data_IF_884405569030
#
_entry.id   IF_884405569030
#
_cell.length_a   1.000
_cell.length_b   1.000
_cell.length_c   1.000
_cell.angle_alpha   90.00
_cell.angle_beta   90.00
_cell.angle_gamma   90.00
#
_symmetry.space_group_name_H-M   'P 1'
#
loop_
_entity.id
_entity.type
_entity.pdbx_description
1 polymer ?
#
# COMPACT_ATOMS: atom_id res chain seq x y z
N UNK A 1 16.58 -28.55 -4.93
CA UNK A 1 15.93 -27.72 -3.85
C UNK A 1 14.25 -27.97 -4.55
N UNK A 2 13.54 -29.04 -4.07
CA UNK A 2 12.54 -29.41 -4.45
C UNK A 2 11.38 -28.66 -4.13
N UNK A 3 10.86 -27.87 -4.70
CA UNK A 3 9.51 -26.94 -4.46
C UNK A 3 8.81 -27.55 -4.24
N UNK A 4 8.30 -28.88 -4.51
CA UNK A 4 7.13 -29.43 -4.22
C UNK A 4 7.25 -29.93 -2.80
N UNK A 5 8.18 -29.99 -1.80
CA UNK A 5 8.74 -29.90 -0.28
C UNK A 5 7.86 -28.78 0.13
N UNK A 6 8.32 -27.93 -0.35
CA UNK A 6 8.08 -26.64 -0.03
C UNK A 6 6.67 -25.70 -0.39
N UNK A 7 5.99 -26.51 -0.98
CA UNK A 7 4.50 -25.55 -1.05
C UNK A 7 3.71 -27.10 -0.50
N UNK A 8 3.86 -28.08 -0.43
CA UNK A 8 3.04 -29.06 0.61
C UNK A 8 3.39 -28.72 2.26
N UNK A 9 4.40 -28.03 2.75
CA UNK A 9 4.48 -27.63 4.46
C UNK A 9 4.18 -25.90 4.84
N UNK A 10 3.47 -25.72 3.55
CA UNK A 10 3.32 -23.95 3.65
C UNK A 10 1.90 -24.11 4.47
N UNK A 11 2.40 -22.78 5.47
CA UNK A 11 1.64 -22.70 6.59
C UNK A 11 0.40 -22.01 6.13
N UNK A 12 -1.01 -21.89 6.64
CA UNK A 12 -1.81 -20.65 6.64
C UNK A 12 -0.80 -18.98 6.70
N UNK A 13 -0.72 -19.10 7.35
CA UNK A 13 0.38 -18.01 7.82
C UNK A 13 1.18 -17.00 6.65
N UNK A 14 1.54 -18.22 6.08
CA UNK A 14 2.95 -18.38 4.84
C UNK A 14 1.88 -17.81 4.17
N UNK A 15 1.17 -18.41 3.32
CA UNK A 15 -0.17 -17.43 2.26
C UNK A 15 -0.21 -16.31 2.54
N UNK A 16 -1.06 -16.24 3.86
CA UNK A 16 -1.45 -14.65 4.22
C UNK A 16 0.00 -13.76 4.27
N UNK A 17 0.95 -14.11 4.54
CA UNK A 17 2.21 -13.60 4.45
C UNK A 17 2.56 -12.68 3.11
N UNK A 18 2.80 -13.97 2.19
CA UNK A 18 2.31 -13.56 0.83
C UNK A 18 1.68 -13.06 -0.10
N UNK A 19 0.28 -12.96 0.43
CA UNK A 19 -0.54 -12.28 0.02
C UNK A 19 -0.82 -10.86 0.69
N UNK A 20 -0.54 -10.50 1.70
CA UNK A 20 -0.52 -9.58 2.16
C UNK A 20 0.33 -8.38 1.56
N UNK A 21 1.86 -8.86 1.61
CA UNK A 21 3.20 -8.44 0.97
C UNK A 21 2.97 -8.57 -1.07
N UNK A 22 1.95 -8.99 -1.55
CA UNK A 22 1.98 -8.52 -2.12
C UNK A 22 1.15 -8.07 -3.08
N UNK A 23 0.07 -7.56 -1.64
CA UNK A 23 -1.00 -6.55 -2.23
C UNK A 23 -0.64 -4.88 -1.65
N UNK A 24 0.65 -5.17 -0.76
CA UNK A 24 1.44 -3.79 -0.70
C UNK A 24 2.22 -3.08 -1.62
N UNK A 25 3.13 -4.83 -2.45
CA UNK A 25 3.68 -4.09 -3.28
C UNK A 25 3.18 -4.03 -4.68
N UNK A 26 1.79 -4.01 -4.62
CA UNK A 26 1.01 -3.91 -6.22
C UNK A 26 0.49 -2.64 -5.45
N UNK A 27 -0.09 -1.56 -4.40
CA UNK A 27 0.08 -0.63 -3.71
C UNK A 27 0.94 0.21 -3.81
N UNK A 28 2.10 -0.10 -3.85
CA UNK A 28 3.47 0.50 -3.76
C UNK A 28 3.81 0.78 -5.54
N UNK A 29 3.27 0.03 -6.35
CA UNK A 29 3.09 0.05 -7.58
C UNK A 29 2.54 1.02 -8.32
N UNK A 30 1.15 0.57 -7.91
CA UNK A 30 0.15 1.57 -8.81
C UNK A 30 0.77 3.08 -8.23
N UNK A 31 0.90 3.03 -6.66
CA UNK A 31 1.43 4.72 -6.37
C UNK A 31 2.88 5.61 -7.02
N UNK A 32 3.70 4.56 -7.56
CA UNK A 32 4.62 5.06 -8.28
C UNK A 32 4.47 5.15 -9.54
N UNK A 33 3.37 4.33 -10.01
CA UNK A 33 2.95 4.31 -11.08
C UNK A 33 2.62 5.55 -12.08
N UNK A 34 3.79 6.44 -13.07
CA UNK A 34 3.34 7.54 -13.35
C UNK A 34 4.25 8.42 -13.14
N UNK A 35 5.60 8.61 -11.94
CA UNK A 35 5.75 9.39 -11.04
C UNK A 35 7.36 9.38 -11.94
N UNK A 36 7.97 9.83 -12.02
CA UNK A 36 9.66 10.09 -12.21
C UNK A 36 10.84 9.17 -11.66
N UNK A 37 9.92 8.83 -10.23
CA UNK A 37 10.59 7.38 -9.56
C UNK A 37 9.91 6.12 -9.94
N UNK A 38 9.36 5.98 -10.32
CA UNK A 38 9.00 4.92 -11.52
C UNK A 38 10.21 4.41 -12.47
N UNK A 39 10.35 5.67 -12.95
CA UNK A 39 11.62 5.49 -14.43
C UNK A 39 12.72 5.39 -13.64
N UNK A 40 13.15 5.62 -12.69
CA UNK A 40 14.26 5.82 -11.58
C UNK A 40 14.30 4.22 -11.01
N UNK A 41 14.06 3.70 -10.75
CA UNK A 41 13.10 2.45 -10.30
C UNK A 41 13.37 1.49 -11.10
N UNK A 42 12.71 1.62 -12.46
CA UNK A 42 13.75 0.36 -13.48
C UNK A 42 14.84 0.86 -14.13
N UNK A 43 15.40 2.00 -14.30
CA UNK A 43 16.44 2.12 -14.17
C UNK A 43 17.43 1.02 -13.14
N UNK A 44 17.34 1.52 -12.27
CA UNK A 44 18.07 0.76 -10.57
C UNK A 44 17.56 -0.95 -10.92
N UNK A 45 17.09 -1.52 -11.40
CA UNK A 45 16.49 -2.59 -11.70
C UNK A 45 17.36 -3.11 -13.00
N UNK A 46 17.67 -1.92 -13.98
CA UNK A 46 18.72 -2.71 -15.34
C UNK A 46 20.13 -2.79 -14.55
N UNK A 47 20.55 -1.39 -14.33
CA UNK A 47 21.98 -1.42 -13.32
C UNK A 47 22.22 -2.86 -12.69
N UNK A 48 21.18 -3.30 -11.75
CA UNK A 48 21.55 -4.23 -10.60
C UNK A 48 21.65 -5.82 -11.56
N UNK A 49 20.66 -5.92 -13.01
CA UNK A 49 20.90 -7.16 -13.91
C UNK A 49 22.67 -7.09 -14.21
N UNK A 50 22.65 -5.83 -14.96
CA UNK A 50 24.57 -5.60 -15.28
C UNK A 50 25.13 -5.89 -14.40
N UNK A 51 24.78 -5.27 -12.62
CA UNK A 51 25.85 -6.40 -12.01
C UNK A 51 25.77 -7.63 -11.21
N UNK A 52 24.88 -8.11 -11.83
CA UNK A 52 24.61 -9.66 -11.26
C UNK A 52 25.27 -10.43 -12.27
N UNK A 53 25.75 -9.78 -13.97
CA UNK A 53 26.12 -10.38 -14.88
C UNK A 53 27.50 -10.31 -14.83
N UNK A 54 28.13 -9.67 -14.18
CA UNK A 54 29.48 -8.94 -14.12
C UNK A 54 30.13 -9.90 -12.58
N UNK A 55 29.22 -9.46 -11.79
CA UNK A 55 29.81 -10.28 -10.89
C UNK A 55 29.63 -11.81 -11.06
N UNK A 56 28.66 -12.54 -11.83
CA UNK A 56 28.72 -13.80 -12.26
C UNK A 56 29.79 -14.16 -13.03
N UNK A 57 30.50 -13.53 -14.08
CA UNK A 57 31.16 -13.74 -14.86
C UNK A 57 33.06 -12.97 -14.26
N UNK A 58 32.90 -13.13 -12.94
CA UNK A 58 33.88 -12.68 -12.36
C UNK A 58 34.55 -11.47 -12.81
N UNK A 59 34.24 -10.46 -13.25
CA UNK A 59 34.60 -9.17 -13.80
C UNK A 59 34.83 -8.29 -12.66
N UNK A 60 36.59 -8.00 -11.74
CA UNK A 60 36.70 -7.56 -10.63
C UNK A 60 36.51 -6.08 -10.77
N UNK A 61 36.88 -5.50 -11.52
CA UNK A 61 36.95 -3.83 -11.62
C UNK A 61 35.95 -3.45 -12.07
N UNK A 62 34.96 -4.23 -12.68
CA UNK A 62 33.66 -3.86 -13.54
C UNK A 62 32.56 -3.84 -12.04
N UNK A 63 32.66 -5.15 -11.42
CA UNK A 63 32.13 -5.42 -9.82
C UNK A 63 32.83 -4.33 -8.65
N UNK A 64 33.56 -4.17 -8.83
CA UNK A 64 33.71 -2.78 -8.25
C UNK A 64 33.29 -1.17 -7.77
N UNK A 65 33.48 -0.89 -9.34
CA UNK A 65 32.78 0.22 -10.02
C UNK A 65 31.46 0.02 -9.36
N UNK A 66 30.60 -1.15 -9.71
CA UNK A 66 29.22 -1.37 -9.31
C UNK A 66 28.85 -0.93 -7.97
N UNK A 67 29.82 -1.50 -6.88
CA UNK A 67 29.89 -1.35 -5.49
C UNK A 67 30.05 0.03 -5.01
N UNK A 68 30.90 0.52 -5.88
CA UNK A 68 31.06 2.32 -5.50
C UNK A 68 29.77 2.97 -6.21
N UNK A 69 29.43 3.09 -6.95
CA UNK A 69 28.17 3.18 -7.80
C UNK A 69 26.75 3.20 -6.81
N UNK A 70 26.45 2.05 -6.59
CA UNK A 70 25.02 1.32 -5.62
C UNK A 70 25.87 2.69 -4.18
N UNK A 71 26.44 2.60 -3.43
CA UNK A 71 26.29 3.66 -2.74
C UNK A 71 26.33 4.95 -3.11
N UNK A 72 26.34 5.85 -4.10
CA UNK A 72 25.93 6.92 -4.25
C UNK A 72 24.67 6.91 -5.34
N UNK A 73 23.76 5.94 -5.64
CA UNK A 73 22.85 5.65 -6.41
C UNK A 73 21.56 5.69 -5.41
N UNK A 74 21.88 4.91 -4.00
CA UNK A 74 21.31 5.26 -2.88
C UNK A 74 21.07 6.44 -2.36
N UNK A 75 22.10 7.22 -2.08
CA UNK A 75 21.96 8.30 -1.57
C UNK A 75 21.16 9.49 -2.42
N UNK A 76 21.86 9.48 -3.83
CA UNK A 76 20.90 9.77 -5.12
C UNK A 76 19.43 9.71 -5.12
N UNK A 77 18.96 8.34 -5.08
CA UNK A 77 17.76 8.10 -4.66
C UNK A 77 17.09 8.45 -3.79
N UNK A 78 17.65 8.76 -2.59
CA UNK A 78 17.03 8.97 -1.46
C UNK A 78 16.34 10.79 -1.68
N UNK A 79 17.35 11.60 -1.84
CA UNK A 79 17.01 13.24 -2.74
C UNK A 79 16.24 13.20 -3.61
N UNK A 80 16.08 11.89 -4.51
CA UNK A 80 15.29 12.29 -5.45
C UNK A 80 13.55 11.76 -5.09
N UNK A 81 14.08 10.36 -4.20
CA UNK A 81 12.59 10.39 -3.06
C UNK A 81 11.94 11.46 -2.66
N UNK A 82 12.59 12.30 -1.90
CA UNK A 82 12.54 13.22 -0.94
C UNK A 82 10.92 13.71 -1.46
N UNK A 83 10.87 14.00 -2.93
CA UNK A 83 9.18 14.79 -2.58
C UNK A 83 8.36 13.64 -2.97
N UNK A 84 8.44 12.78 -3.18
CA UNK A 84 7.61 11.73 -3.20
C UNK A 84 6.59 10.92 -2.16
N UNK A 85 8.48 10.89 -0.53
CA UNK A 85 8.13 10.64 0.41
C UNK A 85 7.05 11.42 1.25
N UNK A 86 7.38 12.96 1.04
CA UNK A 86 6.06 14.19 1.35
C UNK A 86 5.28 14.04 1.00
N UNK A 87 4.63 13.77 -0.14
CA UNK A 87 3.79 13.94 -1.03
C UNK A 87 2.79 12.72 -0.44
N UNK A 88 3.50 10.93 0.11
CA UNK A 88 2.99 10.55 0.77
C UNK A 88 2.23 10.65 2.18
N UNK A 89 3.16 11.72 3.04
CA UNK A 89 2.65 12.03 4.15
C UNK A 89 2.03 13.04 4.90
N UNK A 90 1.91 13.40 3.55
CA UNK A 90 0.99 14.16 2.69
C UNK A 90 -0.60 13.99 2.60
N UNK A 91 -0.33 12.61 1.80
CA UNK A 91 -2.06 12.03 1.66
C UNK A 91 -2.44 11.11 3.18
N UNK A 92 -1.14 10.58 3.79
CA UNK A 92 -1.95 9.79 4.80
C UNK A 92 -1.72 10.61 5.89
N UNK A 93 -3.02 12.01 5.75
CA UNK A 93 -3.15 12.62 7.00
C UNK A 93 -4.70 12.17 7.50
N UNK A 94 -4.18 11.44 8.81
CA UNK A 94 -5.42 10.70 9.63
C UNK A 94 -6.21 11.45 9.87
N UNK A 95 -5.77 12.94 10.43
CA UNK A 95 -6.95 13.95 10.56
C UNK A 95 -7.53 14.16 9.47
N UNK A 96 -7.52 14.62 8.44
CA UNK A 96 -8.32 14.90 7.08
C UNK A 96 -8.98 13.43 7.25
N UNK A 97 -8.70 12.31 7.44
CA UNK A 97 -9.96 11.07 6.95
C UNK A 97 -10.68 10.55 8.53
N UNK A 98 -10.61 11.41 9.85
CA UNK A 98 -10.66 11.45 11.06
C UNK A 98 -11.86 13.24 11.10
N UNK A 99 -12.20 14.02 9.71
CA UNK A 99 -12.47 15.48 9.50
C UNK A 99 -14.06 14.79 9.31
N UNK A 100 -14.85 14.70 10.11
CA UNK A 100 -16.09 14.48 9.74
C UNK A 100 -17.07 14.23 8.43
N UNK A 101 -16.83 14.01 7.48
CA UNK A 101 -17.57 13.96 6.41
C UNK A 101 -19.42 13.71 7.05
N UNK A 102 -19.54 14.99 6.71
CA UNK A 102 -20.88 15.41 7.04
C UNK A 102 -20.82 15.30 5.42
N UNK A 103 -21.73 13.78 5.24
CA UNK A 103 -22.51 14.06 4.04
C UNK A 103 -23.59 14.47 3.84
N UNK A 104 -24.12 15.49 4.31
CA UNK A 104 -25.70 16.17 4.13
C UNK A 104 -26.09 17.07 3.92
N UNK A 105 -24.58 17.89 2.83
CA UNK A 105 -24.85 19.25 2.71
C UNK A 105 -24.72 19.56 1.00
N UNK A 106 -24.74 18.14 0.09
CA UNK A 106 -24.54 18.46 -1.13
C UNK A 106 -25.37 18.90 -1.99
N UNK A 107 -26.32 19.73 -2.08
CA UNK A 107 -27.40 20.66 -2.57
C UNK A 107 -26.71 22.02 -2.95
N UNK A 108 -26.77 22.67 -1.63
CA UNK A 108 -26.63 24.72 -1.58
C UNK A 108 -25.52 24.63 -2.43
N UNK A 109 -23.99 24.39 -2.10
CA UNK A 109 -22.94 25.21 -3.23
C UNK A 109 -23.18 25.11 -4.55
N UNK A 110 -23.74 23.88 -4.75
CA UNK A 110 -24.22 23.95 -6.59
C UNK A 110 -24.67 24.74 -6.73
N UNK A 111 -25.95 24.96 -6.29
CA UNK A 111 -26.99 25.79 -6.85
C UNK A 111 -26.40 27.68 -6.64
N UNK A 112 -25.52 27.94 -5.30
CA UNK A 112 -25.01 28.87 -4.97
C UNK A 112 -23.76 29.03 -6.42
N UNK A 113 -23.06 27.99 -6.84
CA UNK A 113 -21.88 28.25 -7.81
C UNK A 113 -22.78 28.24 -9.21
N UNK A 114 -23.66 27.59 -9.34
CA UNK A 114 -24.41 27.76 -10.70
C UNK A 114 -24.78 29.18 -10.70
N UNK A 115 -25.71 29.94 -9.37
CA UNK A 115 -26.04 31.27 -9.44
C UNK A 115 -24.80 32.21 -9.66
N UNK A 116 -24.04 32.49 -9.50
CA UNK A 116 -22.73 32.61 -9.21
C UNK A 116 -21.98 33.02 -10.44
N UNK A 117 -22.15 31.90 -11.26
CA UNK A 117 -21.61 31.83 -12.69
C UNK A 117 -22.50 32.59 -13.79
N UNK A 118 -24.01 32.16 -13.42
CA UNK A 118 -24.99 33.38 -14.05
C UNK A 118 -25.11 34.39 -14.24
N UNK A 119 -25.06 34.93 -12.68
CA UNK A 119 -24.48 36.61 -12.14
C UNK A 119 -23.39 36.93 -13.15
N UNK A 120 -22.49 36.62 -13.12
CA UNK A 120 -20.87 36.89 -13.78
C UNK A 120 -21.01 36.58 -15.65
N UNK A 121 -22.39 35.48 -16.03
CA UNK A 121 -22.45 35.77 -17.17
C UNK A 121 -23.25 37.27 -17.77
N UNK A 122 -24.66 37.29 -16.94
CA UNK A 122 -25.51 38.27 -17.37
C UNK A 122 -24.59 39.97 -16.60
N UNK A 123 -23.29 40.09 -16.41
CA UNK A 123 -21.73 41.21 -16.74
C UNK A 123 -21.12 40.92 -17.35
N UNK A 124 -21.14 39.49 -18.17
CA UNK A 124 -20.31 39.65 -19.28
C UNK A 124 -18.80 39.36 -18.74
N UNK A 125 -18.48 38.70 -17.93
CA UNK A 125 -17.61 38.68 -16.57
C UNK A 125 -17.18 37.10 -17.33
N UNK A 126 -15.98 37.50 -17.99
CA UNK A 126 -15.27 36.28 -18.77
C UNK A 126 -14.48 35.31 -17.16
N UNK A 127 -14.86 33.69 -17.16
CA UNK A 127 -15.08 32.88 -16.19
C UNK A 127 -14.43 31.52 -17.05
N UNK A 128 -13.97 31.07 -16.10
CA UNK A 128 -12.93 29.62 -16.48
C UNK A 128 -12.96 28.99 -15.38
N UNK A 129 -13.78 27.58 -15.31
CA UNK A 129 -13.99 27.03 -13.84
C UNK A 129 -13.50 25.55 -14.04
N UNK A 130 -12.74 25.25 -13.18
CA UNK A 130 -13.10 23.64 -13.51
C UNK A 130 -13.65 23.39 -12.28
N UNK A 131 -14.44 22.02 -12.35
CA UNK A 131 -14.75 20.68 -11.08
C UNK A 131 -13.73 19.93 -11.20
N UNK A 132 -12.84 19.67 -10.52
CA UNK A 132 -12.21 18.63 -10.46
C UNK A 132 -13.38 17.64 -9.75
N UNK A 133 -13.04 16.16 -10.81
CA UNK A 133 -13.59 14.94 -9.73
C UNK A 133 -12.84 13.60 -9.67
N UNK A 134 -12.82 12.58 -9.95
CA UNK A 134 -12.26 11.34 -9.30
C UNK A 134 -10.41 11.67 -9.94
N UNK A 135 -10.20 11.98 -11.29
CA UNK A 135 -9.07 12.34 -10.97
C UNK A 135 -8.66 14.04 -10.75
N UNK A 136 -7.03 13.92 -10.12
CA UNK A 136 -6.87 15.32 -9.93
C UNK A 136 -6.43 16.06 -11.30
N UNK A 137 -6.20 17.53 -11.73
CA UNK A 137 -6.22 18.08 -12.73
C UNK A 137 -4.76 18.74 -12.09
N UNK A 138 -4.04 18.49 -11.35
CA UNK A 138 -2.88 19.13 -11.15
C UNK A 138 -1.68 18.82 -11.37
N UNK A 139 -1.42 17.77 -12.45
CA UNK A 139 -0.72 17.37 -13.78
C UNK A 139 -0.37 18.06 -14.83
N UNK A 140 -2.01 18.33 -15.08
CA UNK A 140 -2.33 18.95 -16.44
C UNK A 140 -2.37 20.30 -16.75
N UNK A 141 -2.69 21.22 -15.64
CA UNK A 141 -2.60 22.28 -15.39
C UNK A 141 -1.51 23.02 -15.47
N UNK A 142 -0.71 24.41 -15.33
CA UNK A 142 0.47 25.03 -15.21
C UNK A 142 -0.13 26.28 -14.47
N UNK A 143 1.44 26.66 -13.99
CA UNK A 143 1.05 27.80 -12.88
C UNK A 143 -0.07 27.84 -11.67
N UNK A 144 -0.48 28.85 -11.24
CA UNK A 144 -1.88 29.28 -10.25
C UNK A 144 -1.26 29.64 -9.09
N UNK A 145 -2.34 29.96 -8.27
CA UNK A 145 -2.08 30.88 -7.16
C UNK A 145 -2.76 29.50 -6.06
N UNK A 146 -2.53 29.07 -5.04
CA UNK A 146 -3.51 28.17 -4.10
C UNK A 146 -4.20 29.01 -3.20
N UNK A 147 -5.42 28.66 -3.13
CA UNK A 147 -6.71 29.71 -1.95
C UNK A 147 -7.01 28.58 -1.61
N UNK A 148 -8.19 28.96 -0.67
CA UNK A 148 -9.00 27.83 0.28
C UNK A 148 -10.05 28.74 0.43
N UNK A 149 -11.44 29.28 -0.13
CA UNK A 149 -12.41 30.57 -0.23
C UNK A 149 -13.71 29.55 -0.42
N UNK A 150 -14.88 30.02 0.10
CA UNK A 150 -15.76 29.24 -0.74
C UNK A 150 -15.76 29.95 -1.93
N UNK A 151 -16.54 28.62 -2.82
CA UNK A 151 -17.06 29.52 -4.77
C UNK A 151 -18.48 30.19 -4.64
N UNK A 152 -18.45 31.15 -3.72
CA UNK A 152 -19.66 32.08 -4.04
C UNK A 152 -19.25 33.16 -4.80
N UNK A 153 -20.43 33.98 -5.52
CA UNK A 153 -20.46 35.06 -5.95
C UNK A 153 -19.60 36.12 -6.13
N UNK A 154 -18.80 36.63 -4.84
CA UNK A 154 -18.09 37.69 -4.29
C UNK A 154 -17.10 37.72 -4.66
N UNK A 155 -16.69 36.26 -4.45
CA UNK A 155 -15.10 35.32 -4.67
C UNK A 155 -14.75 35.59 -5.78
N UNK A 156 -15.54 34.54 -6.94
CA UNK A 156 -15.40 34.45 -7.95
C UNK A 156 -15.61 35.74 -9.02
N UNK A 157 -16.45 36.52 -8.43
CA UNK A 157 -16.33 38.15 -9.11
C UNK A 157 -14.78 39.13 -8.94
N UNK A 158 -14.50 38.72 -7.89
CA UNK A 158 -13.23 38.89 -7.23
C UNK A 158 -12.00 38.75 -8.03
N UNK A 159 -11.99 37.21 -8.36
CA UNK A 159 -11.05 36.31 -9.04
C UNK A 159 -11.27 36.96 -10.62
N UNK A 160 -12.43 37.38 -10.95
CA UNK A 160 -12.46 37.05 -12.70
C UNK A 160 -12.30 38.49 -12.92
N UNK A 161 -12.73 39.69 -12.25
CA UNK A 161 -12.38 40.93 -12.29
C UNK A 161 -10.96 41.15 -13.16
N UNK A 162 -11.64 41.92 -14.39
CA UNK A 162 -10.60 42.47 -15.58
C UNK A 162 -9.37 43.00 -14.75
N UNK A 163 -9.47 43.93 -14.00
CA UNK A 163 -8.28 44.31 -13.34
C UNK A 163 -7.63 43.58 -11.89
N UNK A 164 -8.26 42.42 -11.49
CA UNK A 164 -7.59 41.46 -10.53
C UNK A 164 -6.39 40.87 -11.63
N UNK A 165 -5.08 41.20 -10.40
CA UNK A 165 -4.37 40.15 -10.97
C UNK A 165 -4.20 38.54 -10.97
N UNK A 166 -5.30 37.84 -10.37
CA UNK A 166 -5.20 36.75 -10.97
C UNK A 166 -6.96 36.00 -11.91
N UNK A 167 -7.54 37.30 -12.41
CA UNK A 167 -8.18 36.77 -13.38
C UNK A 167 -8.02 36.27 -14.97
N UNK A 168 -6.55 36.21 -15.25
CA UNK A 168 -6.32 35.62 -16.32
C UNK A 168 -5.67 33.88 -15.47
N UNK A 169 -6.28 33.09 -16.37
CA UNK A 169 -6.74 31.38 -16.43
C UNK A 169 -7.76 31.28 -15.58
N UNK A 170 -7.71 30.20 -15.35
CA UNK A 170 -8.58 29.35 -14.27
C UNK A 170 -8.82 29.09 -12.75
N UNK A 171 -10.47 29.00 -12.27
CA UNK A 171 -10.45 29.04 -10.57
C UNK A 171 -10.34 27.26 -10.53
N UNK A 172 -9.76 26.25 -9.64
CA UNK A 172 -10.33 25.12 -9.49
C UNK A 172 -11.12 24.72 -8.60
N UNK A 173 -12.05 24.41 -8.51
CA UNK A 173 -13.21 24.01 -7.49
C UNK A 173 -13.52 22.75 -6.97
N UNK A 174 -13.14 21.75 -5.78
CA UNK A 174 -13.34 20.76 -5.48
C UNK A 174 -14.07 21.16 -3.86
N UNK A 175 -15.54 20.49 -4.17
CA UNK A 175 -16.82 19.84 -2.77
C UNK A 175 -16.88 20.86 -2.62
N UNK A 176 -17.60 22.32 -3.75
CA UNK A 176 -17.90 23.50 -3.32
C UNK A 176 -16.55 24.62 -3.06
N UNK A 177 -15.28 24.38 -2.97
CA UNK A 177 -14.10 25.27 -2.28
C UNK A 177 -13.32 25.76 -3.53
N UNK A 178 -12.71 27.04 -3.77
CA UNK A 178 -12.11 27.66 -4.65
C UNK A 178 -10.51 26.77 -4.15
N UNK A 179 -9.91 25.95 -4.60
CA UNK A 179 -8.77 25.70 -4.82
C UNK A 179 -7.13 26.13 -4.88
N UNK A 180 -7.58 26.92 -5.96
CA UNK A 180 -6.67 27.62 -6.90
C UNK A 180 -7.10 28.70 -8.01
N UNK A 181 -6.35 29.25 -8.22
CA UNK A 181 -7.10 30.30 -9.23
C UNK A 181 -5.30 30.56 -10.35
N UNK A 182 -5.82 31.40 -11.17
CA UNK A 182 -4.99 31.69 -12.19
C UNK A 182 -4.04 30.67 -13.03
N UNK A 183 -4.84 29.32 -12.97
CA UNK A 183 -4.00 28.19 -13.38
C UNK A 183 -4.64 27.89 -15.33
N UNK A 184 -3.72 27.84 -15.72
CA UNK A 184 -3.08 27.78 -17.08
C UNK A 184 -3.75 26.47 -17.62
N UNK A 185 -4.05 26.08 -18.82
CA UNK A 185 -4.88 25.10 -19.10
C UNK A 185 -4.26 24.04 -20.07
N UNK A 186 -4.45 23.39 -20.92
CA UNK A 186 -4.16 22.91 -22.30
C UNK A 186 -5.01 23.05 -23.00
N UNK A 187 -4.34 24.19 -24.68
CA UNK A 187 -5.18 24.19 -25.40
C UNK A 187 -5.78 23.26 -26.32
N UNK A 188 -7.13 23.01 -26.61
CA UNK A 188 -7.71 21.84 -27.37
C UNK A 188 -6.63 22.10 -29.17
N UNK A 189 -6.06 21.31 -29.57
CA UNK A 189 -5.73 21.13 -31.26
C UNK A 189 -6.73 20.53 -31.97
N UNK A 190 -7.66 20.77 -31.71
CA UNK A 190 -9.01 20.02 -32.70
C UNK A 190 -9.31 20.87 -34.22
N UNK A 191 -9.11 20.37 -35.12
CA UNK A 191 -9.61 21.15 -36.08
C UNK A 191 -11.10 21.59 -35.96
N UNK A 192 -11.78 22.91 -36.85
CA UNK A 192 -13.06 23.29 -37.32
C UNK A 192 -13.68 23.59 -36.18
N UNK A 193 -13.00 23.70 -35.12
CA UNK A 193 -13.51 24.72 -34.01
C UNK A 193 -14.30 25.75 -34.52
N UNK A 194 -15.61 26.41 -33.66
CA UNK A 194 -16.41 27.38 -33.92
C UNK A 194 -15.18 28.42 -34.05
N UNK A 195 -15.11 29.38 -34.53
CA UNK A 195 -14.54 30.84 -35.16
C UNK A 195 -14.78 31.26 -33.43
N UNK A 196 -15.86 31.60 -33.37
CA UNK A 196 -16.62 32.09 -32.40
C UNK A 196 -15.68 32.00 -30.53
N UNK A 197 -15.18 30.66 -30.73
CA UNK A 197 -14.46 30.79 -29.75
C UNK A 197 -13.12 31.03 -29.42
N UNK A 198 -13.28 31.84 -28.36
CA UNK A 198 -12.03 32.34 -27.47
C UNK A 198 -10.99 31.16 -27.05
N UNK A 199 -10.06 31.65 -26.28
CA UNK A 199 -8.89 30.93 -25.75
C UNK A 199 -9.55 30.20 -24.85
N UNK A 200 -10.24 30.82 -24.09
CA UNK A 200 -11.18 30.16 -22.69
C UNK A 200 -12.17 28.94 -23.02
N UNK A 201 -12.34 28.85 -24.27
CA UNK A 201 -13.45 27.88 -24.37
C UNK A 201 -12.58 26.52 -25.26
N UNK A 202 -11.25 27.21 -25.66
CA UNK A 202 -10.54 25.84 -25.95
C UNK A 202 -9.33 25.66 -25.34
N UNK A 203 -9.44 26.23 -24.04
CA UNK A 203 -8.57 25.50 -22.59
C UNK A 203 -9.78 24.55 -21.91
N UNK A 204 -10.92 24.82 -21.97
CA UNK A 204 -11.76 24.30 -21.53
C UNK A 204 -11.93 23.01 -22.18
N UNK A 205 -12.34 22.94 -23.64
CA UNK A 205 -11.80 21.95 -24.69
C UNK A 205 -10.64 20.79 -23.98
N UNK A 206 -9.62 21.55 -24.06
CA UNK A 206 -8.39 20.67 -24.24
C UNK A 206 -8.10 20.32 -23.06
N UNK A 207 -8.66 20.75 -21.87
CA UNK A 207 -8.59 19.78 -20.77
C UNK A 207 -9.89 18.69 -20.52
N UNK A 208 -11.19 18.97 -21.24
CA UNK A 208 -11.90 18.02 -21.16
C UNK A 208 -11.57 16.68 -21.58
N UNK A 209 -10.76 16.94 -22.58
CA UNK A 209 -9.44 15.71 -23.25
C UNK A 209 -9.13 14.98 -23.41
N UNK A 210 -8.16 15.89 -21.75
CA UNK A 210 -7.14 14.57 -20.70
C UNK A 210 -7.77 14.06 -19.74
N UNK A 211 -8.41 14.52 -19.24
CA UNK A 211 -9.09 13.92 -17.87
C UNK A 211 -10.86 14.09 -17.82
N UNK A 212 -11.61 13.46 -16.82
CA UNK A 212 -13.10 13.51 -16.60
C UNK A 212 -13.28 15.14 -15.52
N UNK A 213 -12.64 15.93 -15.86
CA UNK A 213 -12.77 16.98 -15.14
C UNK A 213 -14.07 17.75 -16.24
N UNK A 214 -15.04 18.38 -15.21
CA UNK A 214 -15.61 19.36 -16.00
C UNK A 214 -15.31 21.28 -16.10
N UNK A 215 -15.53 21.31 -17.52
CA UNK A 215 -14.45 22.55 -17.16
C UNK A 215 -16.05 23.93 -17.49
N UNK A 216 -16.13 25.01 -17.12
CA UNK A 216 -17.35 26.11 -17.12
C UNK A 216 -16.65 26.98 -17.64
N UNK A 217 -17.10 27.31 -18.75
CA UNK A 217 -16.63 28.79 -19.57
C UNK A 217 -17.44 29.85 -19.68
N UNK A 218 -17.22 30.93 -19.13
CA UNK A 218 -18.20 32.22 -19.43
C UNK A 218 -17.89 33.52 -20.34
N UNK A 219 -18.22 33.27 -21.39
CA UNK A 219 -18.16 34.34 -22.44
C UNK A 219 -18.28 35.13 -21.92
N UNK A 220 -16.80 36.37 -22.25
CA UNK A 220 -16.90 38.18 -21.43
C UNK A 220 -17.43 38.84 -22.82
N UNK A 221 -17.74 38.56 -24.43
CA UNK A 221 -18.34 38.52 -25.02
C UNK A 221 -19.89 38.63 -25.31
N UNK A 222 -20.38 37.48 -25.35
CA UNK A 222 -21.47 37.28 -25.32
C UNK A 222 -22.23 37.04 -24.23
N UNK A 223 -21.89 36.87 -23.09
CA UNK A 223 -21.94 36.50 -21.77
C UNK A 223 -23.03 35.19 -21.88
N UNK A 224 -22.62 33.87 -22.20
CA UNK A 224 -23.09 32.65 -22.52
C UNK A 224 -22.64 31.55 -21.50
N UNK A 225 -22.60 31.17 -21.14
CA UNK A 225 -22.10 29.81 -19.99
C UNK A 225 -21.87 28.87 -21.14
N UNK A 226 -20.94 27.99 -21.16
CA UNK A 226 -20.56 26.76 -21.67
C UNK A 226 -20.05 25.85 -20.63
N UNK A 227 -20.52 24.06 -20.94
CA UNK A 227 -19.56 23.38 -20.12
C UNK A 227 -18.85 22.41 -21.02
N UNK A 228 -17.46 22.02 -21.22
CA UNK A 228 -16.63 21.06 -21.60
C UNK A 228 -16.60 20.04 -20.45
N UNK A 229 -17.01 18.77 -21.33
CA UNK A 229 -16.85 17.43 -20.75
C UNK A 229 -16.66 16.25 -21.63
N UNK A 230 -15.56 15.56 -21.56
CA UNK A 230 -14.87 14.52 -22.53
C UNK A 230 -15.06 14.81 -24.00
N UNK A 231 -14.13 15.72 -24.44
CA UNK A 231 -14.01 16.39 -25.50
C UNK A 231 -15.20 17.02 -26.20
N UNK A 232 -16.62 17.62 -25.55
CA UNK A 232 -17.36 18.12 -25.71
C UNK A 232 -17.89 19.16 -25.67
N UNK A 233 -18.13 20.35 -25.85
CA UNK A 233 -18.48 21.57 -25.11
C UNK A 233 -20.09 21.69 -25.58
N UNK A 234 -20.52 21.97 -24.14
CA UNK A 234 -22.43 22.27 -24.92
C UNK A 234 -22.67 23.70 -24.25
N UNK A 235 -23.53 24.43 -24.56
CA UNK A 235 -24.30 25.84 -24.07
C UNK A 235 -25.55 25.75 -23.25
N UNK A 236 -25.07 26.25 -21.82
CA UNK A 236 -26.39 25.78 -21.02
C UNK A 236 -26.80 27.17 -20.70
N UNK A 237 -28.36 27.81 -21.06
CA UNK A 237 -29.14 28.52 -21.19
C UNK A 237 -29.60 28.99 -19.80
N UNK A 238 -29.94 27.96 -18.91
CA UNK A 238 -30.70 28.29 -17.75
C UNK A 238 -29.99 27.66 -16.54
N UNK A 239 -29.69 28.60 -15.16
CA UNK A 239 -29.35 28.09 -14.55
C UNK A 239 -29.62 26.47 -13.86
N UNK A 240 -30.85 26.53 -13.71
CA UNK A 240 -31.54 25.28 -13.16
C UNK A 240 -31.07 23.86 -13.69
N UNK A 241 -30.65 24.05 -15.37
CA UNK A 241 -29.94 22.84 -15.95
C UNK A 241 -28.56 22.97 -15.48
N UNK A 242 -27.73 24.07 -15.51
CA UNK A 242 -26.19 23.81 -14.91
C UNK A 242 -26.27 23.38 -13.95
N UNK A 243 -27.07 23.94 -12.55
CA UNK A 243 -27.23 23.30 -11.32
C UNK A 243 -27.57 21.57 -11.29
N UNK A 244 -28.42 21.30 -12.02
CA UNK A 244 -29.03 19.75 -12.45
C UNK A 244 -27.77 19.06 -13.06
N UNK A 245 -27.23 19.52 -14.09
CA UNK A 245 -26.05 18.80 -14.71
C UNK A 245 -24.63 18.98 -13.66
N UNK A 246 -24.11 19.74 -12.73
CA UNK A 246 -23.42 19.57 -11.77
C UNK A 246 -23.30 18.80 -10.42
N UNK A 247 -24.89 19.05 -9.92
CA UNK A 247 -25.18 17.61 -9.40
C UNK A 247 -25.13 16.30 -9.86
N UNK A 248 -25.57 15.96 -10.65
CA UNK A 248 -25.48 14.44 -11.60
C UNK A 248 -24.33 14.01 -11.52
N UNK A 249 -23.18 15.44 -12.02
CA UNK A 249 -21.85 15.28 -12.31
C UNK A 249 -20.98 14.50 -11.20
N UNK A 250 -21.30 15.31 -10.08
CA UNK A 250 -20.44 15.68 -8.94
C UNK A 250 -21.17 14.24 -7.85
N UNK A 251 -22.33 13.97 -7.93
CA UNK A 251 -22.49 12.76 -7.54
C UNK A 251 -21.84 11.34 -7.33
N UNK A 252 -21.31 10.67 -6.44
CA UNK A 252 -21.24 9.57 -6.59
C UNK A 252 -21.93 8.45 -7.85
N UNK A 253 -21.07 8.48 -8.67
CA UNK A 253 -21.89 7.26 -9.64
C UNK A 253 -22.37 6.54 -8.48
N UNK A 254 -24.00 6.49 -8.89
CA UNK A 254 -24.67 5.58 -8.21
C UNK A 254 -24.41 4.14 -8.88
N UNK A 255 -23.26 3.38 -8.49
CA UNK A 255 -23.21 1.82 -8.36
C UNK A 255 -24.99 1.38 -8.39
N UNK A 256 -24.60 0.47 -10.21
CA UNK A 256 -26.02 -0.27 -10.19
C UNK A 256 -25.72 -1.22 -8.83
N UNK A 257 -26.41 -1.88 -8.66
CA UNK A 257 -26.47 -2.56 -6.98
C UNK A 257 -26.55 -3.82 -7.85
N UNK A 258 -25.11 -3.76 -7.93
CA UNK A 258 -24.40 -5.69 -8.56
C UNK A 258 -23.88 -6.19 -7.33
N UNK A 259 -24.68 -7.48 -8.10
CA UNK A 259 -24.24 -8.60 -6.85
C UNK A 259 -22.86 -8.82 -6.37
N UNK A 260 -22.53 -9.47 -5.54
CA UNK A 260 -21.19 -9.71 -4.82
C UNK A 260 -20.26 -10.34 -5.99
N UNK A 261 -20.80 -11.35 -6.41
CA UNK A 261 -20.11 -12.31 -7.28
C UNK A 261 -19.59 -11.56 -8.22
N UNK A 262 -20.19 -10.46 -8.98
CA UNK A 262 -19.82 -10.05 -10.52
C UNK A 262 -18.88 -8.26 -9.91
N UNK A 263 -18.60 -8.28 -9.51
CA UNK A 263 -17.71 -7.28 -8.79
C UNK A 263 -16.24 -7.81 -8.18
N UNK A 264 -15.73 -8.96 -8.10
CA UNK A 264 -14.94 -9.58 -7.87
C UNK A 264 -14.21 -9.68 -9.42
N UNK A 265 -14.83 -10.20 -10.22
CA UNK A 265 -14.34 -10.06 -11.31
C UNK A 265 -13.89 -8.87 -12.03
N UNK A 266 -14.78 -7.80 -12.03
CA UNK A 266 -14.25 -6.61 -12.55
C UNK A 266 -12.51 -6.49 -11.76
N UNK A 267 -12.67 -6.56 -10.88
CA UNK A 267 -11.18 -5.90 -9.58
C UNK A 267 -10.26 -6.82 -9.91
N UNK A 268 -10.63 -8.27 -10.34
CA UNK A 268 -9.56 -9.17 -10.64
C UNK A 268 -8.86 -8.76 -12.10
N UNK A 269 -10.10 -8.33 -12.89
CA UNK A 269 -10.06 -8.55 -14.33
C UNK A 269 -9.05 -7.60 -14.96
N UNK A 270 -9.13 -6.12 -14.78
CA UNK A 270 -8.62 -4.78 -14.65
C UNK A 270 -7.25 -4.28 -14.05
N UNK A 271 -6.31 -4.17 -14.91
CA UNK A 271 -5.02 -4.26 -14.49
C UNK A 271 -4.31 -5.92 -13.43
N UNK A 272 -5.04 -6.85 -14.22
CA UNK A 272 -4.10 -8.25 -13.40
C UNK A 272 -2.71 -8.57 -13.91
N UNK A 273 -2.20 -7.99 -14.70
CA UNK A 273 -0.67 -8.30 -15.25
C UNK A 273 0.01 -7.69 -14.40
N UNK A 274 0.02 -6.68 -13.71
CA UNK A 274 0.50 -5.76 -12.38
C UNK A 274 0.17 -6.77 -11.04
N UNK A 275 -1.02 -7.00 -10.87
CA UNK A 275 -0.86 -8.22 -9.70
C UNK A 275 -0.22 -9.29 -9.55
N UNK A 276 -0.42 -9.90 -11.10
CA UNK A 276 0.19 -11.15 -10.97
C UNK A 276 2.23 -11.11 -11.08
N UNK A 277 2.69 -9.88 -11.46
CA UNK A 277 4.33 -9.68 -11.61
C UNK A 277 4.37 -9.73 -9.98
N UNK A 278 3.62 -8.76 -9.77
CA UNK A 278 3.46 -8.73 -8.21
C UNK A 278 3.61 -10.07 -6.90
N UNK A 279 2.91 -10.71 -7.74
CA UNK A 279 2.51 -11.97 -6.36
C UNK A 279 3.68 -12.71 -7.06
N UNK A 280 4.13 -13.11 -8.11
CA UNK A 280 4.82 -13.73 -8.59
C UNK A 280 6.34 -13.58 -7.95
N UNK A 281 6.82 -12.28 -8.17
CA UNK A 281 8.22 -11.57 -7.46
C UNK A 281 8.06 -11.48 -6.17
N UNK A 282 7.31 -11.63 -5.23
CA UNK A 282 6.96 -11.57 -3.75
C UNK A 282 7.25 -13.33 -3.40
N UNK A 283 6.22 -13.98 -4.46
CA UNK A 283 6.25 -15.36 -4.25
C UNK A 283 7.89 -15.83 -4.20
N UNK A 284 8.44 -15.40 -5.34
CA UNK A 284 9.61 -15.78 -5.82
C UNK A 284 10.70 -15.39 -4.90
N UNK A 285 10.54 -14.19 -4.56
CA UNK A 285 11.57 -13.69 -3.23
C UNK A 285 11.46 -14.50 -1.73
N UNK A 286 10.07 -15.04 -1.58
CA UNK A 286 9.60 -15.93 -0.16
C UNK A 286 9.98 -16.87 -0.52
N UNK A 287 10.19 -17.25 -1.93
CA UNK A 287 11.05 -18.95 -2.09
C UNK A 287 12.18 -18.92 -1.53
N UNK A 288 13.38 -17.82 -2.18
CA UNK A 288 14.44 -17.62 -2.18
C UNK A 288 14.71 -17.36 -0.59
N UNK A 289 13.65 -16.81 0.31
CA UNK A 289 13.91 -16.72 1.81
C UNK A 289 13.73 -17.80 2.96
N UNK A 290 12.68 -18.31 2.24
CA UNK A 290 11.80 -19.61 3.44
C UNK A 290 12.68 -20.83 3.39
N UNK A 291 13.53 -20.67 2.46
CA UNK A 291 14.78 -21.84 2.40
C UNK A 291 15.93 -21.22 3.88
N UNK A 292 15.66 -20.30 4.27
CA UNK A 292 16.87 -20.02 4.97
C UNK A 292 16.18 -19.71 6.94
N UNK A 293 14.78 -19.99 6.49
CA UNK A 293 14.45 -19.96 8.07
C UNK A 293 14.18 -20.96 9.29
N UNK A 294 14.79 -21.05 10.57
CA UNK A 294 15.43 -21.87 10.75
C UNK A 294 13.60 -22.39 11.70
N UNK A 295 13.54 -23.62 11.74
CA UNK A 295 12.36 -24.31 12.18
C UNK A 295 12.40 -25.02 13.88
N UNK A 296 11.59 -24.25 14.57
CA UNK A 296 11.31 -24.66 15.87
C UNK A 296 10.19 -25.57 15.96
N UNK A 297 10.71 -26.89 16.62
CA UNK A 297 9.42 -27.66 17.32
C UNK A 297 9.50 -27.86 18.71
N UNK A 298 8.52 -27.88 19.67
CA UNK A 298 8.34 -28.05 20.59
C UNK A 298 7.47 -29.31 21.01
N UNK A 299 8.26 -30.77 21.38
CA UNK A 299 7.40 -31.62 22.32
C UNK A 299 7.63 -32.21 23.42
N UNK A 300 6.45 -33.08 23.71
CA UNK A 300 6.88 -33.36 25.40
C UNK A 300 7.67 -34.93 25.73
N UNK A 301 8.51 -35.06 25.18
CA UNK A 301 9.47 -36.15 25.95
C UNK A 301 9.20 -36.81 27.52
N UNK A 302 8.77 -37.79 27.97
CA UNK A 302 9.27 -38.83 29.49
C UNK A 302 10.66 -38.71 29.35
N UNK A 303 11.02 -38.59 30.32
CA UNK A 303 12.61 -38.67 30.75
C UNK A 303 12.93 -39.79 31.18
N UNK A 304 13.82 -40.18 30.66
CA UNK A 304 14.32 -42.06 31.08
C UNK A 304 14.68 -41.56 32.54
N UNK A 305 14.57 -42.37 33.11
CA UNK A 305 15.18 -42.30 35.03
C UNK A 305 16.31 -43.19 34.63
N UNK A 306 16.97 -43.19 35.23
CA UNK A 306 18.32 -43.69 35.78
C UNK A 306 18.84 -44.01 36.74
N UNK A 307 19.49 -44.84 37.33
CA UNK A 307 20.08 -45.19 38.77
C UNK A 307 19.02 -45.19 39.48
N UNK A 308 17.96 -45.49 39.83
CA UNK A 308 17.10 -45.61 40.66
C UNK A 308 17.62 -46.50 41.92
N UNK A 309 17.73 -46.11 43.37
CA UNK A 309 17.95 -47.03 44.50
C UNK A 309 17.22 -48.22 44.65
N UNK A 310 18.01 -49.00 44.95
CA UNK A 310 16.94 -50.79 45.27
C UNK A 310 15.77 -50.45 45.80
N UNK A 311 16.20 -49.85 46.88
CA UNK A 311 15.47 -49.64 48.20
C UNK A 311 13.71 -48.89 48.06
N UNK A 312 13.90 -48.25 46.93
CA UNK A 312 12.65 -47.19 46.74
C UNK A 312 11.83 -46.78 45.53
N UNK A 313 10.74 -46.56 45.69
CA UNK A 313 9.62 -46.16 44.54
C UNK A 313 9.18 -44.89 44.52
N UNK A 314 8.69 -44.21 43.24
CA UNK A 314 8.81 -42.91 43.16
C UNK A 314 6.65 -43.18 42.91
N UNK A 315 6.60 -42.13 44.02
CA UNK A 315 5.25 -41.83 44.39
C UNK A 315 4.62 -40.90 43.62
N UNK A 316 5.49 -39.74 43.55
CA UNK A 316 4.86 -38.22 42.56
C UNK A 316 6.27 -38.03 41.79
N UNK A 317 6.01 -37.48 40.15
CA UNK A 317 4.59 -37.36 39.56
C UNK A 317 4.77 -38.97 38.49
N UNK A 318 3.61 -39.28 38.31
CA UNK A 318 3.14 -40.74 37.70
C UNK A 318 3.63 -40.58 36.32
N UNK A 319 3.94 -39.81 35.78
CA UNK A 319 4.62 -39.93 34.22
C UNK A 319 4.85 -38.06 33.82
N UNK A 320 6.75 -38.23 34.57
CA UNK A 320 7.21 -37.03 34.22
C UNK A 320 7.37 -36.76 32.73
N UNK A 321 7.28 -35.44 32.25
CA UNK A 321 6.99 -35.13 31.09
C UNK A 321 7.92 -33.75 31.15
N UNK A 322 9.02 -33.48 29.92
CA UNK A 322 9.83 -32.09 29.98
C UNK A 322 9.58 -31.52 28.44
N UNK A 323 8.95 -30.81 28.22
CA UNK A 323 8.94 -30.09 26.91
C UNK A 323 10.24 -29.75 26.79
N UNK A 324 10.71 -30.29 25.15
CA UNK A 324 11.86 -29.30 24.67
C UNK A 324 11.79 -28.68 23.39
N UNK A 325 12.00 -27.33 23.06
CA UNK A 325 11.85 -26.58 22.13
C UNK A 325 13.22 -26.86 21.41
N UNK A 326 13.46 -27.46 20.35
CA UNK A 326 14.33 -27.65 18.93
C UNK A 326 14.44 -27.08 18.25
N UNK A 327 15.48 -26.66 17.29
CA UNK A 327 16.00 -25.46 16.59
C UNK A 327 16.39 -26.20 15.34
N UNK A 328 16.00 -26.28 14.47
CA UNK A 328 17.21 -26.79 13.06
C UNK A 328 16.43 -26.78 11.72
N UNK A 329 17.34 -26.75 10.64
CA UNK A 329 16.99 -27.27 9.90
C UNK A 329 15.40 -27.81 9.06
N UNK A 330 14.57 -27.16 8.61
CA UNK A 330 13.17 -27.72 8.32
C UNK A 330 12.86 -29.16 8.05
N UNK A 331 13.86 -29.80 7.57
CA UNK A 331 13.61 -31.10 7.05
C UNK A 331 13.89 -31.96 8.28
N UNK A 332 14.75 -31.60 9.35
CA UNK A 332 15.86 -32.12 10.09
C UNK A 332 14.56 -32.31 11.62
N UNK A 333 14.46 -31.34 11.51
CA UNK A 333 13.37 -31.05 12.61
C UNK A 333 11.91 -31.22 12.70
N UNK A 334 11.52 -31.39 11.78
CA UNK A 334 9.49 -31.90 11.41
C UNK A 334 10.20 -33.07 11.48
N UNK A 335 10.36 -34.36 11.61
CA UNK A 335 10.74 -35.80 10.86
C UNK A 335 10.80 -36.07 12.68
N UNK A 336 11.20 -35.18 13.81
CA UNK A 336 11.92 -35.26 14.84
C UNK A 336 10.48 -35.86 15.70
N UNK A 337 10.65 -37.20 15.76
CA UNK A 337 9.51 -37.93 17.04
C UNK A 337 9.94 -38.02 18.40
N UNK A 338 9.27 -38.55 19.30
CA UNK A 338 9.46 -37.88 20.69
C UNK A 338 10.85 -39.48 21.57
N UNK A 339 10.36 -40.39 19.94
CA UNK A 339 10.79 -41.53 20.02
C UNK A 339 12.74 -41.16 19.93
N UNK A 340 12.96 -40.36 19.07
CA UNK A 340 14.18 -39.84 18.74
C UNK A 340 15.03 -38.86 19.56
N UNK A 341 14.39 -38.30 20.70
CA UNK A 341 14.97 -37.40 21.47
C UNK A 341 14.66 -38.18 22.90
N UNK A 342 16.22 -38.39 23.37
CA UNK A 342 16.15 -39.15 25.00
C UNK A 342 16.38 -38.29 25.94
N UNK A 343 15.83 -37.79 27.14
CA UNK A 343 16.43 -36.80 28.08
C UNK A 343 16.57 -38.10 29.56
N UNK A 344 18.30 -38.24 30.03
CA UNK A 344 17.98 -38.99 31.00
C UNK A 344 18.39 -38.16 32.22
N UNK A 345 17.40 -38.73 33.45
CA UNK A 345 18.09 -38.40 34.38
C UNK A 345 18.39 -39.30 35.84
N UNK A 346 19.58 -38.80 35.97
CA UNK A 346 20.19 -39.65 37.21
C UNK A 346 19.64 -39.21 38.70
N UNK A 347 18.93 -40.38 39.39
CA UNK A 347 18.34 -40.49 40.35
C UNK A 347 19.08 -40.88 41.80
N UNK A 348 20.46 -40.77 41.58
CA UNK A 348 21.55 -42.04 42.18
C UNK A 348 21.60 -40.78 43.60
N UNK A 349 21.38 -39.62 43.55
CA UNK A 349 20.94 -38.57 44.83
C UNK A 349 19.74 -38.78 45.17
N UNK A 350 18.81 -39.18 45.51
CA UNK A 350 17.62 -39.26 45.76
C UNK A 350 17.38 -39.50 47.21
N UNK A 351 16.89 -38.70 48.05
CA UNK A 351 16.23 -39.00 49.23
C UNK A 351 14.70 -39.37 49.91
N UNK A 352 14.66 -39.48 50.54
CA UNK A 352 13.26 -39.99 51.42
C UNK A 352 12.62 -38.66 51.41
N UNK A 353 11.45 -38.75 50.87
CA UNK A 353 10.37 -37.28 50.71
C UNK A 353 10.69 -36.46 49.45
N UNK A 354 10.23 -35.39 49.13
CA UNK A 354 10.60 -34.91 47.96
C UNK A 354 12.28 -34.61 47.26
N UNK A 355 12.79 -34.81 46.51
CA UNK A 355 13.89 -34.22 45.90
C UNK A 355 14.22 -34.24 44.50
N UNK A 356 14.76 -32.64 43.97
CA UNK A 356 15.09 -31.86 43.16
C UNK A 356 15.82 -32.16 42.21
N UNK A 357 15.86 -32.55 41.18
CA UNK A 357 16.77 -32.85 39.57
C UNK A 357 16.90 -31.73 38.90
N UNK A 358 17.92 -31.11 38.50
CA UNK A 358 18.10 -30.17 37.27
C UNK A 358 17.92 -30.99 35.92
N UNK A 359 17.05 -30.52 35.04
CA UNK A 359 17.70 -30.86 33.48
C UNK A 359 17.87 -29.94 32.73
N UNK A 360 19.22 -30.23 32.30
CA UNK A 360 20.49 -29.81 31.53
C UNK A 360 20.25 -30.08 30.81
N UNK A 361 21.11 -29.06 29.66
CA UNK A 361 20.77 -29.55 28.03
C UNK A 361 21.85 -30.52 27.51
N UNK A 362 22.97 -30.82 29.07
CA UNK A 362 24.08 -32.15 28.44
C UNK A 362 23.21 -33.49 28.93
N UNK A 363 22.00 -33.20 29.24
CA UNK A 363 21.18 -34.81 29.42
C UNK A 363 20.34 -34.51 28.01
N UNK A 364 19.94 -34.00 27.18
CA UNK A 364 19.66 -34.65 26.08
C UNK A 364 20.25 -34.72 24.98
N UNK A 365 20.00 -36.18 24.74
CA UNK A 365 20.33 -36.88 23.57
C UNK A 365 19.74 -36.32 22.34
N UNK A 366 20.24 -35.73 21.52
CA UNK A 366 19.89 -35.58 19.93
C UNK A 366 19.73 -36.39 19.32
N UNK A 367 19.39 -36.80 17.94
CA UNK A 367 19.78 -37.58 16.61
C UNK A 367 21.06 -37.21 15.93
N UNK A 368 21.01 -35.85 15.96
CA UNK A 368 21.50 -35.61 14.96
C UNK A 368 22.23 -34.13 15.16
N UNK A 369 23.60 -33.90 15.19
CA UNK A 369 23.78 -32.68 15.56
C UNK A 369 23.78 -31.08 14.70
N UNK A 370 22.66 -31.46 14.03
CA UNK A 370 22.14 -30.45 13.13
C UNK A 370 21.25 -29.61 13.55
N UNK A 371 21.02 -29.78 14.63
CA UNK A 371 19.71 -29.55 15.61
C UNK A 371 20.37 -29.90 17.12
N UNK A 372 19.45 -28.51 17.52
CA UNK A 372 19.98 -27.47 18.65
C UNK A 372 18.72 -27.45 19.74
N UNK A 373 19.16 -27.90 21.20
CA UNK A 373 18.44 -27.61 22.35
C UNK A 373 17.89 -25.69 22.25
N UNK A 374 16.77 -25.52 22.52
CA UNK A 374 17.03 -23.99 22.63
C UNK A 374 16.27 -23.62 23.93
N UNK A 375 14.80 -24.79 24.54
CA UNK A 375 14.46 -24.22 25.54
C UNK A 375 13.97 -26.15 26.20
N UNK A 376 14.03 -25.85 27.53
CA UNK A 376 13.71 -27.24 28.27
C UNK A 376 13.02 -26.64 29.55
N UNK A 377 11.76 -26.98 29.42
CA UNK A 377 10.22 -26.59 30.30
C UNK A 377 9.73 -27.99 30.82
N UNK A 378 9.95 -27.97 32.51
CA UNK A 378 10.43 -27.19 33.23
C UNK A 378 11.66 -27.19 33.46
N UNK A 379 12.95 -26.55 34.47
CA UNK A 379 14.33 -26.43 33.84
C UNK A 379 14.50 -27.36 35.39
N UNK A 380 13.76 -27.60 35.99
CA UNK A 380 14.18 -28.68 37.32
C UNK A 380 12.71 -29.79 37.57
N UNK A 381 12.74 -30.84 37.52
CA UNK A 381 11.78 -31.93 38.59
C UNK A 381 12.11 -32.34 39.84
N UNK A 382 10.87 -31.94 39.97
CA UNK A 382 10.79 -32.76 41.92
C UNK A 382 9.86 -34.30 41.51
N UNK A 383 10.67 -35.03 42.37
CA UNK A 383 10.18 -36.43 42.93
C UNK A 383 10.15 -36.74 43.89
N UNK A 384 9.03 -37.25 44.52
CA UNK A 384 8.82 -37.84 45.67
C UNK A 384 8.89 -39.51 46.25
N UNK A 385 10.11 -39.81 46.55
CA UNK A 385 10.17 -41.17 47.18
C UNK A 385 9.75 -41.85 48.32
N UNK A 386 9.67 -42.70 48.43
CA UNK A 386 8.68 -43.90 49.53
C UNK A 386 10.02 -44.79 49.62
N UNK A 387 10.05 -45.53 50.72
CA UNK A 387 10.76 -46.87 50.58
C UNK A 387 9.55 -47.93 49.86
N UNK A 388 10.76 -48.85 49.28
CA UNK A 388 9.69 -49.46 48.71
C UNK A 388 9.65 -51.09 50.02
N UNK A 389 7.68 -51.25 50.02
CA UNK A 389 7.34 -52.02 50.92
C UNK A 389 8.27 -53.43 50.79
#
# INVERSE_FOLDING_TARGET
MDFLAILTTMRIRDIADILLLSALVYYLYLWFRGTKAYKALIGMMVIGVVFTIAKSWGLFLTTWVFQILWQVLVILLIILFQSEIRQVLEKVNPVRMLGHRKSQASSDWVDDLADAIFRLASRRIGALIILERAERVDELITGGHPIDADAGYEMLMSIFHKESPIHDGAAIVRDGRIAGVACYLPLSSADGLPNEWGTRHRAALGLSERCDAWVIAVSEERGNVSVARGGRITEIKEKQALSTMISEGMAPKASPSLSWGSQISSYVTVNWLPKLISLLGVSAIWLLLAGQQDFEVSFAVPPVLRNLPENKEIVEPVNPRVNLTVRGLRRDASTLSVSDVKIEIDLSLAHLGYSVFPVNRDQVLLPNDRVQVVHIRPTQMEFKFKNKE
#
